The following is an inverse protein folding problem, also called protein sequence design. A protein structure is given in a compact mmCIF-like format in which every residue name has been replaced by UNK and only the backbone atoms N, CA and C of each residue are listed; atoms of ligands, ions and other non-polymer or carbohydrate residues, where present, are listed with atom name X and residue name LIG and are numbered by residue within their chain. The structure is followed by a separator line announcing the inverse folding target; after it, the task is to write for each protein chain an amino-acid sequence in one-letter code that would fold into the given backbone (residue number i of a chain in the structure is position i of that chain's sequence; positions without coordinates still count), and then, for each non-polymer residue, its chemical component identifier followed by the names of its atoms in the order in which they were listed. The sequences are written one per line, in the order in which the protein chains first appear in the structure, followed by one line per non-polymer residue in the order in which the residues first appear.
data_IF_065127949712
#
_entry.id   IF_065127949712
#
_cell.length_a   1.000
_cell.length_b   1.000
_cell.length_c   1.000
_cell.angle_alpha   90.00
_cell.angle_beta   90.00
_cell.angle_gamma   90.00
#
_symmetry.space_group_name_H-M   'P 1'
#
loop_
_entity.id
_entity.type
_entity.pdbx_description
1 polymer ?
#
# COMPACT_ATOMS: atom_id res chain seq x y z
N UNK A 1 1.90 29.29 8.83
CA UNK A 1 1.89 28.33 8.45
C UNK A 1 1.93 27.83 10.27
N UNK A 2 1.42 26.96 10.23
CA UNK A 2 1.36 26.56 12.09
C UNK A 2 1.91 25.56 12.23
N UNK A 3 2.67 24.63 12.79
CA UNK A 3 3.57 23.98 13.48
C UNK A 3 2.85 22.67 13.31
N UNK A 4 1.32 22.60 13.90
CA UNK A 4 0.34 21.53 13.74
C UNK A 4 0.47 21.16 12.20
N UNK A 5 0.22 21.80 10.85
CA UNK A 5 -0.08 21.27 9.67
C UNK A 5 1.37 21.06 9.12
N UNK A 6 2.56 21.67 9.86
CA UNK A 6 3.74 20.95 9.10
C UNK A 6 4.26 19.73 9.63
N UNK A 7 3.65 19.59 10.92
CA UNK A 7 3.39 18.48 11.69
C UNK A 7 3.10 16.85 10.33
N UNK A 8 1.44 17.49 10.46
CA UNK A 8 0.39 16.56 10.32
C UNK A 8 1.04 15.78 8.69
N UNK A 9 1.09 16.95 7.73
CA UNK A 9 1.79 17.09 6.34
C UNK A 9 3.38 15.71 6.46
N UNK A 10 4.42 16.21 7.32
CA UNK A 10 5.80 15.62 7.40
C UNK A 10 5.10 14.06 8.07
N UNK A 11 4.25 13.90 8.55
CA UNK A 11 3.81 12.71 9.20
C UNK A 11 3.71 11.68 8.15
N UNK A 12 2.62 12.06 7.51
CA UNK A 12 1.58 11.76 6.16
C UNK A 12 2.52 11.18 4.66
N UNK A 13 3.55 12.20 4.86
CA UNK A 13 4.58 12.14 3.46
C UNK A 13 4.97 11.05 4.14
N UNK A 14 5.83 10.71 5.61
CA UNK A 14 6.49 9.42 5.92
C UNK A 14 5.78 8.24 5.50
N UNK A 15 4.56 8.61 6.70
CA UNK A 15 3.72 6.83 6.27
C UNK A 15 3.53 6.86 4.80
N UNK A 16 3.12 7.58 3.83
CA UNK A 16 2.95 7.15 2.19
C UNK A 16 4.40 6.73 1.93
N UNK A 17 5.37 7.47 2.27
CA UNK A 17 6.84 7.16 1.82
C UNK A 17 7.00 5.56 2.19
N UNK A 18 6.93 5.50 3.12
CA UNK A 18 6.96 3.62 3.80
C UNK A 18 6.23 3.17 3.20
N UNK A 19 5.08 3.11 2.99
CA UNK A 19 3.93 2.39 1.79
C UNK A 19 4.65 2.27 0.56
N UNK A 20 5.12 3.46 -0.03
CA UNK A 20 5.31 3.07 -1.82
C UNK A 20 6.95 1.91 -1.48
N UNK A 21 7.55 2.58 -0.54
CA UNK A 21 9.13 1.72 -0.27
C UNK A 21 8.34 0.12 0.09
N UNK A 22 7.42 -0.64 1.14
CA UNK A 22 7.23 -1.74 0.86
C UNK A 22 6.44 -2.51 -0.26
N UNK A 23 5.82 -1.25 -0.79
CA UNK A 23 5.19 -2.11 -2.31
C UNK A 23 6.04 -2.28 -3.53
N UNK A 24 6.81 -1.42 -3.33
CA UNK A 24 8.24 -1.15 -4.29
C UNK A 24 9.36 -2.53 -4.28
N UNK A 25 9.31 -2.87 -2.22
CA UNK A 25 10.01 -4.44 -1.98
C UNK A 25 9.06 -5.65 -2.54
N UNK A 26 7.51 -5.28 -2.74
CA UNK A 26 6.62 -6.23 -3.53
C UNK A 26 7.10 -6.52 -5.10
N UNK A 27 7.63 -5.75 -5.51
CA UNK A 27 8.63 -6.03 -7.09
C UNK A 27 9.46 -7.34 -7.07
N UNK A 28 9.58 -8.07 -7.65
CA UNK A 28 10.56 -9.48 -7.66
C UNK A 28 11.62 -8.66 -7.96
N UNK A 29 13.02 -9.15 -7.07
CA UNK A 29 14.51 -8.49 -7.14
C UNK A 29 14.66 -9.06 -8.21
N UNK A 30 15.61 -8.25 -9.19
CA UNK A 30 16.19 -8.32 -10.35
C UNK A 30 16.78 -9.97 -10.46
N UNK A 31 17.12 -10.72 -9.24
CA UNK A 31 17.65 -11.96 -9.12
C UNK A 31 16.01 -13.02 -8.69
N UNK A 32 15.22 -12.77 -8.41
CA UNK A 32 14.04 -13.34 -8.47
C UNK A 32 13.45 -13.16 -10.40
N UNK A 33 13.47 -12.42 -10.95
CA UNK A 33 13.01 -12.29 -11.86
C UNK A 33 13.94 -13.31 -12.74
N UNK A 34 15.38 -13.49 -12.62
CA UNK A 34 16.41 -14.74 -13.03
C UNK A 34 16.11 -15.46 -13.30
N UNK A 35 15.63 -16.09 -11.63
CA UNK A 35 15.10 -17.27 -11.48
C UNK A 35 14.34 -17.66 -12.26
N UNK A 36 13.03 -17.01 -12.05
CA UNK A 36 11.67 -17.01 -12.87
C UNK A 36 11.90 -17.59 -14.43
N UNK A 37 12.87 -16.87 -15.27
CA UNK A 37 13.40 -16.83 -16.65
C UNK A 37 14.11 -18.43 -16.83
N UNK A 38 15.24 -18.36 -15.83
CA UNK A 38 15.59 -19.84 -15.88
C UNK A 38 14.94 -21.19 -15.67
N UNK A 39 13.76 -20.95 -14.26
CA UNK A 39 12.87 -22.43 -13.97
C UNK A 39 11.95 -22.40 -15.46
N UNK A 40 11.60 -21.30 -16.31
CA UNK A 40 10.77 -21.54 -17.31
C UNK A 40 11.61 -22.01 -18.45
N UNK A 41 12.75 -21.72 -18.51
CA UNK A 41 13.71 -22.25 -19.70
C UNK A 41 13.70 -23.51 -19.05
N UNK A 42 14.16 -23.92 -18.25
CA UNK A 42 14.00 -25.29 -17.76
C UNK A 42 12.97 -26.14 -18.05
N UNK A 43 11.68 -25.73 -17.67
CA UNK A 43 10.61 -26.22 -17.83
C UNK A 43 10.16 -26.72 -19.05
N UNK A 44 10.27 -25.85 -20.55
CA UNK A 44 10.40 -25.59 -21.56
C UNK A 44 11.73 -26.85 -22.09
N UNK A 45 12.56 -27.17 -21.66
CA UNK A 45 13.59 -28.10 -22.19
C UNK A 45 13.38 -29.09 -21.37
N UNK A 46 12.85 -29.63 -20.48
CA UNK A 46 12.20 -30.77 -19.61
C UNK A 46 11.20 -31.07 -20.44
N UNK A 47 10.17 -30.39 -21.13
CA UNK A 47 9.01 -30.84 -21.80
C UNK A 47 9.56 -31.59 -23.46
N UNK A 48 10.65 -31.10 -24.26
CA UNK A 48 11.28 -31.32 -24.91
C UNK A 48 11.50 -32.75 -24.83
N UNK A 49 12.41 -33.08 -24.05
CA UNK A 49 13.19 -34.19 -23.54
C UNK A 49 12.28 -35.47 -23.07
N UNK A 50 10.73 -35.99 -23.56
CA UNK A 50 10.10 -36.83 -23.33
C UNK A 50 10.44 -38.15 -24.30
N UNK A 51 11.75 -38.65 -24.33
CA UNK A 51 11.54 -39.54 -25.34
C UNK A 51 12.71 -40.93 -24.20
N UNK A 52 12.66 -41.94 -24.40
CA UNK A 52 13.26 -43.06 -23.74
C UNK A 52 14.49 -42.81 -23.76
N UNK A 53 15.09 -42.49 -25.15
CA UNK A 53 16.57 -42.51 -25.14
C UNK A 53 17.25 -41.19 -24.23
N UNK A 54 16.44 -40.18 -23.60
CA UNK A 54 16.40 -39.31 -23.13
C UNK A 54 16.25 -39.10 -21.52
N UNK A 55 15.98 -40.64 -20.98
CA UNK A 55 15.74 -40.22 -19.43
C UNK A 55 16.51 -40.20 -18.50
N UNK A 56 17.76 -40.02 -18.82
CA UNK A 56 18.60 -40.10 -17.68
C UNK A 56 18.85 -38.23 -17.91
N UNK A 57 19.27 -37.93 -18.60
CA UNK A 57 18.93 -36.19 -19.03
C UNK A 57 17.51 -35.67 -18.43
N UNK A 58 16.34 -36.09 -19.28
CA UNK A 58 15.26 -35.39 -18.04
C UNK A 58 15.35 -35.90 -16.78
N UNK A 59 16.22 -37.24 -16.40
CA UNK A 59 15.73 -37.30 -14.86
C UNK A 59 16.98 -36.07 -14.21
N UNK A 60 17.54 -35.94 -14.85
CA UNK A 60 18.81 -34.87 -14.08
C UNK A 60 17.94 -33.34 -14.07
N UNK A 61 17.55 -33.19 -15.29
CA UNK A 61 16.81 -31.73 -15.24
C UNK A 61 15.62 -31.80 -14.51
N UNK A 62 14.91 -32.68 -14.89
CA UNK A 62 14.04 -32.86 -13.07
C UNK A 62 14.12 -32.24 -12.06
N UNK A 63 15.31 -32.99 -11.55
CA UNK A 63 15.66 -32.73 -9.92
C UNK A 63 15.80 -31.47 -10.08
N UNK A 64 16.90 -30.68 -11.24
CA UNK A 64 16.74 -29.33 -10.84
C UNK A 64 16.06 -28.55 -10.82
N UNK A 65 14.92 -28.80 -11.95
CA UNK A 65 13.71 -27.94 -11.80
C UNK A 65 12.79 -27.65 -10.25
N UNK A 66 13.00 -29.32 -9.63
CA UNK A 66 12.67 -29.31 -8.54
C UNK A 66 13.31 -28.50 -7.20
N UNK A 67 14.55 -28.50 -7.71
CA UNK A 67 15.22 -27.66 -6.47
C UNK A 67 15.05 -25.82 -6.83
N UNK A 68 15.33 -25.87 -8.40
CA UNK A 68 14.33 -24.22 -8.18
C UNK A 68 13.03 -23.82 -8.14
N UNK A 69 12.19 -24.69 -8.32
CA UNK A 69 10.87 -24.21 -7.57
C UNK A 69 10.92 -24.45 -5.98
N UNK A 70 11.63 -25.14 -5.30
CA UNK A 70 11.55 -25.27 -3.61
C UNK A 70 12.19 -23.65 -3.42
N UNK A 71 13.18 -23.24 -3.95
CA UNK A 71 14.25 -22.12 -3.81
C UNK A 71 13.15 -21.07 -4.05
N UNK A 72 12.51 -21.02 -5.29
CA UNK A 72 11.03 -20.00 -5.91
C UNK A 72 10.39 -19.79 -4.60
N UNK A 73 9.99 -20.85 -3.88
CA UNK A 73 8.73 -21.07 -2.90
C UNK A 73 9.43 -20.79 -1.67
N UNK A 74 10.54 -20.53 -1.34
CA UNK A 74 11.26 -20.18 -0.16
C UNK A 74 11.31 -18.16 -0.48
N UNK A 75 11.59 -17.66 -1.24
CA UNK A 75 11.31 -16.58 -1.60
C UNK A 75 10.35 -15.72 -1.42
N UNK A 76 8.80 -16.58 -1.92
CA UNK A 76 7.98 -16.52 -2.14
C UNK A 76 7.09 -16.50 -0.34
N UNK A 77 7.36 -17.10 0.23
CA UNK A 77 7.14 -17.59 2.09
C UNK A 77 7.62 -16.36 2.55
N UNK A 78 9.47 -15.95 2.11
CA UNK A 78 10.35 -14.77 3.05
C UNK A 78 9.48 -13.49 2.41
N UNK A 79 9.17 -13.64 1.47
CA UNK A 79 8.51 -12.47 0.78
C UNK A 79 6.61 -12.02 1.50
N UNK A 80 5.96 -13.06 1.52
CA UNK A 80 4.63 -13.01 2.15
C UNK A 80 4.91 -12.78 3.90
N UNK A 81 5.85 -13.03 4.67
CA UNK A 81 6.37 -12.81 5.61
C UNK A 81 6.13 -11.24 6.26
N UNK A 82 7.24 -10.98 5.61
CA UNK A 82 7.85 -9.60 5.14
C UNK A 82 6.59 -8.40 5.30
N UNK A 83 5.50 -9.24 4.04
CA UNK A 83 4.48 -7.88 3.79
C UNK A 83 3.37 -8.25 5.33
N UNK A 84 3.45 -9.34 5.94
CA UNK A 84 2.62 -9.44 6.85
C UNK A 84 3.00 -8.92 8.53
N UNK A 85 4.04 -8.77 8.40
CA UNK A 85 4.70 -7.87 9.81
C UNK A 85 4.63 -6.66 9.28
N UNK A 86 5.20 -6.21 7.66
CA UNK A 86 4.65 -5.23 7.60
C UNK A 86 3.42 -4.44 7.78
N UNK A 87 2.30 -5.11 7.36
CA UNK A 87 0.67 -4.31 7.44
C UNK A 87 0.58 -5.05 9.38
N UNK A 88 1.03 -5.46 10.03
CA UNK A 88 0.71 -5.59 11.38
C UNK A 88 1.57 -3.93 12.29
N UNK A 89 2.35 -4.04 11.50
CA UNK A 89 3.62 -2.71 11.97
C UNK A 89 2.86 -1.55 11.80
N UNK A 90 2.63 -1.37 10.31
CA UNK A 90 1.57 -0.22 9.64
C UNK A 90 0.29 -0.37 10.54
N UNK A 91 -0.35 -1.06 10.54
CA UNK A 91 -1.65 -0.91 11.23
C UNK A 91 -1.52 -0.23 12.49
N UNK A 92 -0.51 -0.37 13.95
CA UNK A 92 -0.18 -0.38 14.45
C UNK A 92 0.30 1.39 14.41
N UNK A 93 1.48 1.67 13.79
CA UNK A 93 1.42 3.02 13.52
C UNK A 93 0.64 4.03 12.95
N UNK A 94 -0.08 3.82 12.02
CA UNK A 94 -1.41 4.23 11.70
C UNK A 94 -2.85 4.37 12.88
N UNK A 95 -2.99 3.79 13.91
CA UNK A 95 -3.16 3.44 15.12
C UNK A 95 -2.91 4.61 15.92
N UNK A 96 -1.48 4.77 16.23
CA UNK A 96 -0.64 5.50 17.14
C UNK A 96 -0.81 7.00 16.50
N UNK A 97 -0.35 7.08 15.26
CA UNK A 97 -0.81 8.51 14.71
C UNK A 97 -2.08 9.15 14.65
N UNK A 98 -2.96 8.73 14.58
CA UNK A 98 -4.75 8.94 14.32
C UNK A 98 -5.01 9.25 15.18
N UNK A 99 -4.59 8.62 16.97
CA UNK A 99 -4.84 8.92 18.59
C UNK A 99 -3.64 9.84 18.90
N UNK A 100 -3.09 10.42 18.09
CA UNK A 100 -2.02 11.67 18.34
C UNK A 100 -2.96 12.79 17.65
N UNK A 101 -2.74 12.45 16.56
CA UNK A 101 -3.58 13.83 15.71
C UNK A 101 -5.52 14.47 16.33
N UNK A 102 -5.80 13.10 16.67
CA UNK A 102 -7.37 13.71 17.62
C UNK A 102 -6.67 14.03 19.24
N UNK A 103 -5.69 13.79 20.10
CA UNK A 103 -5.17 13.97 21.13
C UNK A 103 -4.70 16.02 20.78
N UNK A 104 -3.94 15.69 20.52
CA UNK A 104 -3.26 16.90 19.37
C UNK A 104 -4.54 18.19 18.90
N UNK A 105 -5.53 17.65 18.18
CA UNK A 105 -6.38 18.19 17.77
C UNK A 105 -7.67 18.37 18.84
N UNK A 106 -8.05 17.84 20.10
CA UNK A 106 -8.87 18.12 21.37
C UNK A 106 -7.79 19.21 21.82
N UNK A 107 -6.38 18.75 22.09
CA UNK A 107 -5.71 20.06 22.85
C UNK A 107 -6.00 21.25 22.10
N UNK A 108 -5.62 21.17 20.73
CA UNK A 108 -5.60 22.62 20.17
C UNK A 108 -7.01 23.10 20.00
N UNK A 109 -8.22 22.02 20.25
CA UNK A 109 -9.30 23.23 20.03
C UNK A 109 -9.49 23.82 21.17
N UNK A 110 -8.85 23.23 22.28
CA UNK A 110 -9.18 24.51 23.89
C UNK A 110 -8.21 25.90 24.04
N UNK A 111 -7.22 25.73 22.54
CA UNK A 111 -7.04 27.21 22.65
C UNK A 111 -6.83 27.88 21.00
N UNK A 112 -7.95 27.56 20.11
CA UNK A 112 -7.99 27.99 19.10
C UNK A 112 -9.53 27.51 18.75
N UNK A 113 -10.51 28.52 19.51
CA UNK A 113 -11.85 28.53 18.99
C UNK A 113 -12.19 28.85 17.68
N UNK A 114 -11.61 28.56 16.72
CA UNK A 114 -11.63 29.44 15.47
C UNK A 114 -12.03 28.32 14.28
N UNK A 115 -13.46 28.94 14.28
CA UNK A 115 -14.25 27.92 13.26
C UNK A 115 -14.11 28.53 12.02
N UNK A 116 -14.05 27.47 10.49
CA UNK A 116 -13.83 27.91 9.95
C UNK A 116 -15.43 28.71 8.81
N UNK A 117 -15.58 29.34 8.23
CA UNK A 117 -17.19 29.65 7.68
C UNK A 117 -16.88 29.14 6.16
N UNK A 118 -17.46 28.56 5.72
CA UNK A 118 -17.59 27.59 4.83
C UNK A 118 -19.22 27.93 3.91
N UNK A 119 -19.57 27.98 2.71
CA UNK A 119 -20.46 27.76 2.12
C UNK A 119 -21.09 26.43 2.25
N UNK A 120 -22.84 26.65 2.26
CA UNK A 120 -23.27 25.28 3.33
C UNK A 120 -23.20 23.51 1.92
N UNK A 121 -22.91 24.05 0.44
CA UNK A 121 -22.98 23.59 -0.83
C UNK A 121 -21.87 22.89 -0.62
N UNK A 122 -20.71 23.29 0.05
CA UNK A 122 -19.15 22.43 0.36
C UNK A 122 -18.50 21.24 1.09
N UNK A 123 -20.07 21.42 2.49
CA UNK A 123 -19.79 20.58 3.08
C UNK A 123 -21.17 18.77 3.27
N UNK A 124 -21.58 19.26 2.10
CA UNK A 124 -22.82 18.09 1.83
C UNK A 124 -22.13 16.35 1.86
N UNK A 125 -22.48 15.73 2.71
CA UNK A 125 -23.42 15.49 3.41
C UNK A 125 -23.88 15.78 4.97
N UNK A 126 -22.67 16.59 5.75
CA UNK A 126 -22.01 16.83 6.45
C UNK A 126 -22.87 18.15 7.48
N UNK A 127 -23.68 18.97 6.34
CA UNK A 127 -24.38 19.81 6.37
C UNK A 127 -25.33 19.97 7.67
N UNK A 128 -26.05 18.74 7.86
CA UNK A 128 -26.93 18.78 9.38
C UNK A 128 -26.31 18.65 10.77
N UNK A 129 -24.66 18.35 10.56
CA UNK A 129 -24.23 18.44 11.91
C UNK A 129 -23.73 19.80 12.37
N UNK A 130 -23.63 20.73 11.49
CA UNK A 130 -23.03 22.32 11.97
C UNK A 130 -24.28 23.30 12.09
N UNK A 131 -23.40 24.35 12.99
CA UNK A 131 -24.50 25.38 13.18
C UNK A 131 -24.55 26.15 12.02
N UNK A 132 -25.25 26.80 11.44
CA UNK A 132 -26.14 27.33 9.93
C UNK A 132 -26.18 28.88 10.43
N UNK A 133 -25.90 29.86 9.79
CA UNK A 133 -26.41 30.73 9.58
C UNK A 133 -26.55 31.66 8.22
N UNK A 134 -27.22 31.94 7.96
CA UNK A 134 -27.07 32.50 6.65
C UNK A 134 -26.93 32.05 5.10
N UNK A 135 -27.21 30.21 4.93
CA UNK A 135 -26.05 29.92 4.18
C UNK A 135 -24.87 29.63 3.91
N UNK A 136 -24.19 29.81 5.77
CA UNK A 136 -22.84 29.96 5.85
C UNK A 136 -23.08 28.82 6.80
N UNK A 137 -21.85 27.75 6.86
CA UNK A 137 -21.99 26.60 7.70
C UNK A 137 -20.92 27.09 8.57
N UNK A 138 -20.45 26.93 9.82
CA UNK A 138 -19.58 26.70 11.05
C UNK A 138 -18.96 25.60 10.98
N UNK A 139 -17.54 25.49 10.41
CA UNK A 139 -17.31 24.24 10.61
C UNK A 139 -15.77 24.88 11.74
N UNK A 140 -15.82 23.54 13.22
CA UNK A 140 -14.75 23.45 13.73
C UNK A 140 -13.41 23.73 12.75
N UNK A 141 -12.41 24.41 13.50
CA UNK A 141 -11.33 24.12 12.53
C UNK A 141 -10.68 22.68 12.85
N UNK A 142 -10.44 21.77 13.72
CA UNK A 142 -10.36 20.74 13.86
C UNK A 142 -10.59 19.82 12.91
N UNK A 143 -12.00 19.77 12.74
CA UNK A 143 -12.76 18.86 11.48
C UNK A 143 -12.41 19.21 10.22
N UNK A 144 -12.45 20.76 10.11
CA UNK A 144 -11.63 21.01 8.40
C UNK A 144 -10.51 20.46 8.78
N UNK A 145 -9.73 20.74 9.58
CA UNK A 145 -8.29 19.97 9.29
C UNK A 145 -8.29 18.90 9.23
N UNK A 146 -8.79 18.04 9.68
CA UNK A 146 -8.75 15.90 9.21
C UNK A 146 -9.55 16.14 8.18
N UNK A 147 -10.35 16.66 7.43
CA UNK A 147 -10.97 17.02 5.65
C UNK A 147 -9.74 17.00 5.17
N UNK A 148 -9.12 18.23 5.19
CA UNK A 148 -7.54 18.89 4.34
C UNK A 148 -7.02 17.87 4.40
N UNK A 149 -6.61 17.17 5.58
CA UNK A 149 -5.44 16.14 5.96
C UNK A 149 -5.78 15.11 5.19
N UNK A 150 -7.15 14.13 5.20
CA UNK A 150 -7.60 13.49 3.61
C UNK A 150 -7.31 13.46 2.42
N UNK A 151 -7.22 14.78 2.17
CA UNK A 151 -8.00 15.27 0.58
C UNK A 151 -6.43 15.07 0.22
N UNK A 152 -5.62 15.43 1.46
CA UNK A 152 -3.56 16.18 0.59
C UNK A 152 -3.30 14.35 0.60
N UNK A 153 -3.55 13.49 1.35
CA UNK A 153 -3.19 12.05 1.59
C UNK A 153 -4.04 11.63 0.16
N UNK A 154 -5.10 11.96 -0.52
CA UNK A 154 -5.85 11.08 -1.56
C UNK A 154 -5.05 11.96 -2.69
N UNK A 155 -4.51 12.94 -3.17
CA UNK A 155 -3.53 13.58 -3.95
C UNK A 155 -2.22 12.87 -4.17
N UNK A 156 -1.87 12.76 -2.76
CA UNK A 156 -0.24 12.27 -3.05
C UNK A 156 -0.09 10.78 -2.87
N UNK A 157 -1.26 9.91 -2.44
CA UNK A 157 -1.10 8.39 -3.22
C UNK A 157 -1.60 8.46 -4.36
N UNK A 158 -1.59 9.26 -5.22
CA UNK A 158 -2.57 9.56 -6.73
C UNK A 158 -1.37 10.14 -7.15
N UNK A 159 -0.41 11.10 -7.08
CA UNK A 159 1.05 11.47 -7.25
C UNK A 159 2.09 10.46 -7.41
N UNK A 160 2.09 9.75 -6.40
CA UNK A 160 3.19 8.42 -6.37
C UNK A 160 2.80 7.19 -6.82
N UNK A 161 1.18 7.40 -7.64
CA UNK A 161 1.22 6.12 -8.32
C UNK A 161 0.48 4.64 -7.66
N UNK A 162 0.72 4.84 -6.36
CA UNK A 162 0.44 3.81 -5.53
C UNK A 162 -1.44 3.51 -6.18
N UNK A 163 -2.37 4.27 -6.03
CA UNK A 163 -4.01 4.09 -6.34
C UNK A 163 -3.81 3.29 -7.41
N UNK A 164 -3.07 3.12 -8.65
CA UNK A 164 -2.93 2.48 -9.77
C UNK A 164 -2.75 1.10 -9.77
N UNK A 165 -1.82 0.82 -8.75
CA UNK A 165 -1.54 -0.24 -8.20
C UNK A 165 -2.48 -1.24 -7.36
N UNK A 166 -3.12 -0.64 -6.54
CA UNK A 166 -4.39 -1.25 -5.68
C UNK A 166 -5.47 -1.67 -6.33
N UNK A 167 -5.80 -0.78 -7.82
CA UNK A 167 -6.90 -1.26 -8.50
C UNK A 167 -7.04 -2.12 -9.46
N UNK A 168 -5.55 -2.49 -9.72
CA UNK A 168 -5.66 -3.59 -10.27
C UNK A 168 -5.05 -4.64 -9.49
N UNK A 169 -6.29 -5.20 -9.09
CA UNK A 169 -5.45 -7.00 -8.53
C UNK A 169 -4.87 -7.51 -9.86
N UNK A 170 -3.44 -7.91 -9.73
CA UNK A 170 -3.10 -8.69 -10.37
C UNK A 170 -3.94 -10.09 -10.51
N UNK A 171 -4.49 -10.45 -11.60
CA UNK A 171 -5.36 -11.40 -12.36
C UNK A 171 -4.00 -12.21 -12.54
N UNK A 172 -3.48 -13.11 -10.80
CA UNK A 172 -2.69 -14.50 -11.23
C UNK A 172 -3.37 -14.90 -12.08
N UNK A 173 -2.99 -15.21 -13.36
CA UNK A 173 -2.82 -15.99 -14.21
C UNK A 173 -3.14 -17.32 -13.87
N UNK A 174 -4.18 -17.85 -13.27
CA UNK A 174 -4.76 -19.01 -12.31
C UNK A 174 -4.90 -20.17 -13.95
N UNK A 175 -4.77 -19.42 -15.15
CA UNK A 175 -5.47 -20.44 -16.27
C UNK A 175 -3.59 -20.75 -16.86
N UNK A 176 -3.42 -22.01 -16.59
CA UNK A 176 -1.93 -22.56 -17.24
C UNK A 176 -0.53 -22.78 -16.34
N UNK A 177 -1.10 -23.87 -15.42
CA UNK A 177 -0.38 -24.83 -14.93
C UNK A 177 -1.27 -26.22 -15.43
N UNK A 178 -2.04 -26.15 -16.59
CA UNK A 178 -1.78 -27.58 -16.84
C UNK A 178 -1.31 -27.93 -18.13
#
# INVERSE_FOLDING_TARGET
MDWYSLYVVCFQFLIAFLHHQVINKETPAPKEKERVQQFRHLRTQVEKLNSPSTFVEYSKAKRRCLDLERELELFQVSRLQQVEVYKKWKNRVSWFYRISVLLLSLLLSRWWSRSVYLSCGWIWPLDGWFVHKAGVCAVPSWIWGTVCERATFILFCYLLGSIRRIREPKRLDERKVV
#
